data_IF_916020598181
#
_entry.id   IF_916020598181
#
_cell.length_a   1.000
_cell.length_b   1.000
_cell.length_c   1.000
_cell.angle_alpha   90.00
_cell.angle_beta   90.00
_cell.angle_gamma   90.00
#
_symmetry.space_group_name_H-M   'P 1'
#
loop_
_entity.id
_entity.type
_entity.pdbx_description
1 polymer ?
#
# COMPACT_ATOMS: atom_id res chain seq x y z
N UNK A 1 -18.64 6.77 -1.55
CA UNK A 1 -17.61 6.20 -1.19
C UNK A 1 -17.47 6.49 0.30
N UNK A 2 -18.28 5.02 1.22
CA UNK A 2 -17.86 5.06 2.17
C UNK A 2 -16.12 5.54 3.07
N UNK A 3 -16.55 6.13 4.49
CA UNK A 3 -15.29 6.75 5.08
C UNK A 3 -14.43 5.23 5.04
N UNK A 4 -13.56 4.71 3.62
CA UNK A 4 -12.45 3.84 4.12
C UNK A 4 -12.01 3.78 5.49
N UNK A 5 -11.78 2.85 6.50
CA UNK A 5 -11.15 2.82 7.80
C UNK A 5 -9.78 3.23 7.16
N UNK A 6 -10.03 4.14 8.46
CA UNK A 6 -8.48 4.68 8.64
C UNK A 6 -7.71 2.89 9.22
N UNK A 7 -6.09 2.54 8.28
CA UNK A 7 -5.46 2.06 8.85
C UNK A 7 -4.89 2.47 9.71
N UNK A 8 -3.93 1.67 11.30
CA UNK A 8 -3.29 2.46 11.98
C UNK A 8 -1.96 1.26 11.14
N UNK A 9 -1.37 1.89 10.85
CA UNK A 9 0.06 1.66 9.90
C UNK A 9 0.83 1.59 10.87
N UNK A 10 1.40 0.08 11.43
CA UNK A 10 2.17 -0.46 12.58
C UNK A 10 3.69 0.29 12.11
N UNK A 11 4.16 -0.10 10.96
CA UNK A 11 5.86 0.11 10.37
C UNK A 11 5.57 0.22 8.75
N UNK A 12 6.13 0.86 8.21
CA UNK A 12 6.83 1.22 6.77
C UNK A 12 8.41 -0.05 6.86
N UNK A 13 9.03 -0.56 5.91
CA UNK A 13 10.27 -1.16 5.84
C UNK A 13 10.27 -0.71 4.27
N UNK A 14 11.25 -0.31 4.29
CA UNK A 14 12.55 -0.70 3.03
C UNK A 14 13.36 -1.49 3.10
N UNK A 15 13.49 -2.51 2.36
CA UNK A 15 13.98 -3.89 1.71
C UNK A 15 14.67 -3.96 0.59
N UNK A 16 15.71 -4.76 0.79
CA UNK A 16 16.83 -4.86 0.04
C UNK A 16 15.76 -5.89 -1.02
N UNK A 17 15.79 -6.93 -0.24
CA UNK A 17 15.04 -8.36 -1.24
C UNK A 17 13.23 -8.51 -0.89
N UNK A 18 12.43 -9.46 -1.34
CA UNK A 18 11.20 -10.15 -1.37
C UNK A 18 11.25 -10.59 0.15
N UNK A 19 10.05 -10.56 0.34
CA UNK A 19 9.60 -10.73 1.88
C UNK A 19 8.88 -12.26 1.40
N UNK A 20 9.31 -13.40 2.29
CA UNK A 20 9.02 -14.42 1.80
C UNK A 20 8.06 -14.99 3.08
N UNK A 21 7.61 -14.39 3.84
CA UNK A 21 6.98 -14.76 4.91
C UNK A 21 5.69 -14.77 4.76
N UNK A 22 4.91 -15.62 5.21
CA UNK A 22 3.77 -16.52 4.93
C UNK A 22 2.64 -15.27 5.45
N UNK A 23 3.01 -14.38 6.01
CA UNK A 23 2.36 -13.21 6.74
C UNK A 23 2.25 -11.77 6.20
N UNK A 24 2.74 -11.80 5.02
CA UNK A 24 3.23 -10.77 3.95
C UNK A 24 2.38 -11.38 2.89
N UNK A 25 1.86 -10.06 2.25
CA UNK A 25 1.05 -10.76 0.90
C UNK A 25 1.58 -10.08 -0.41
N UNK A 26 2.16 -10.41 -0.93
CA UNK A 26 2.29 -9.35 -2.25
C UNK A 26 1.16 -8.65 -2.88
N UNK A 27 1.26 -7.27 -3.23
CA UNK A 27 0.22 -6.59 -3.38
C UNK A 27 0.63 -5.96 -4.70
N UNK A 28 1.90 -5.11 -4.97
CA UNK A 28 2.07 -4.60 -5.97
C UNK A 28 3.10 -4.20 -6.12
N UNK A 29 3.95 -4.70 -7.76
CA UNK A 29 5.51 -3.72 -7.88
C UNK A 29 6.72 -3.78 -6.58
N UNK A 30 6.58 -5.09 -5.46
CA UNK A 30 7.75 -4.90 -4.84
C UNK A 30 7.14 -4.33 -3.59
N UNK A 31 5.80 -4.17 -3.01
CA UNK A 31 5.18 -3.88 -2.06
C UNK A 31 4.37 -5.01 -1.54
N UNK A 32 4.75 -5.31 -0.27
CA UNK A 32 4.04 -6.93 0.62
C UNK A 32 3.54 -5.64 1.94
N UNK A 33 2.05 -6.40 2.14
CA UNK A 33 1.32 -5.89 3.70
C UNK A 33 1.32 -7.15 3.97
N UNK A 34 1.58 -6.49 5.67
CA UNK A 34 1.10 -7.68 6.62
C UNK A 34 -0.34 -6.99 7.06
N UNK A 35 -1.80 -8.04 6.86
CA UNK A 35 -2.83 -7.42 7.35
C UNK A 35 -2.48 -8.10 8.99
N UNK A 36 -2.41 -8.49 9.78
CA UNK A 36 -2.58 -8.67 10.88
C UNK A 36 -1.71 -7.18 12.20
N UNK A 37 -0.28 -6.98 11.46
CA UNK A 37 0.20 -6.26 11.97
C UNK A 37 -0.05 -4.50 10.73
N UNK A 38 -0.52 -4.63 10.37
CA UNK A 38 -1.07 -3.79 9.13
C UNK A 38 0.57 -2.53 8.99
N UNK A 39 1.23 -3.68 8.55
CA UNK A 39 2.51 -2.91 8.46
C UNK A 39 2.95 -3.53 6.55
N UNK A 40 3.29 -2.34 6.11
CA UNK A 40 4.21 -2.44 4.90
C UNK A 40 6.26 -2.56 4.25
N UNK A 41 5.84 -3.12 3.88
CA UNK A 41 7.07 -3.43 3.23
C UNK A 41 7.19 -3.13 1.84
N UNK A 42 8.02 -2.53 1.28
CA UNK A 42 8.72 -2.03 0.26
C UNK A 42 10.12 -2.35 -0.40
N UNK A 43 9.96 -3.28 -1.39
CA UNK A 43 11.61 -3.90 -2.50
C UNK A 43 12.09 -2.92 -2.91
N UNK A 44 13.11 -1.91 -2.48
CA UNK A 44 14.22 -1.14 -3.42
C UNK A 44 14.27 -1.59 -4.35
N UNK A 45 13.99 -0.08 -5.51
CA UNK A 45 14.02 -0.48 -6.78
C UNK A 45 14.77 0.67 -7.34
N UNK A 46 15.14 0.41 -8.77
CA UNK A 46 16.10 1.23 -9.47
C UNK A 46 14.27 2.63 -10.13
N UNK A 47 13.46 2.25 -9.56
CA UNK A 47 12.00 3.23 -9.87
C UNK A 47 11.45 3.98 -8.21
N UNK A 48 12.17 5.30 -8.55
CA UNK A 48 11.98 6.08 -7.27
C UNK A 48 10.12 6.36 -7.51
N UNK A 49 9.36 5.12 -6.98
CA UNK A 49 8.31 5.52 -6.66
C UNK A 49 7.50 5.33 -5.11
N UNK A 50 8.64 5.04 -3.93
CA UNK A 50 7.92 4.82 -2.83
C UNK A 50 6.68 5.05 -2.18
N UNK A 51 6.43 6.90 -2.68
CA UNK A 51 5.07 6.72 -2.12
C UNK A 51 4.38 6.73 -3.10
N UNK A 52 4.11 6.26 -4.17
CA UNK A 52 2.61 5.63 -4.96
C UNK A 52 2.82 4.33 -4.30
N UNK A 53 4.07 3.51 -4.19
CA UNK A 53 3.89 2.06 -2.98
C UNK A 53 3.24 2.32 -1.76
N UNK A 54 4.10 3.01 -1.25
CA UNK A 54 3.35 3.41 0.39
C UNK A 54 1.56 3.49 -0.03
N UNK A 55 1.29 4.51 -0.54
CA UNK A 55 -0.14 5.03 -1.01
C UNK A 55 -1.09 3.34 -1.47
N UNK A 56 -0.24 2.41 -1.91
CA UNK A 56 -0.92 1.18 -2.55
C UNK A 56 -1.23 0.44 -1.41
N UNK A 57 -0.34 0.56 -0.82
CA UNK A 57 -0.03 -0.60 0.71
C UNK A 57 -1.24 0.05 1.72
N UNK A 58 -1.54 1.46 2.29
CA UNK A 58 -2.41 1.85 2.83
C UNK A 58 -3.89 1.72 2.13
N UNK A 59 -3.63 1.89 1.17
CA UNK A 59 -5.37 1.37 0.48
C UNK A 59 -5.88 0.05 0.32
N UNK A 60 -4.99 -0.98 0.22
CA UNK A 60 -5.13 -2.08 0.15
C UNK A 60 -5.73 -2.89 2.07
N UNK A 61 -4.46 -1.81 3.21
CA UNK A 61 -5.18 -2.48 4.23
C UNK A 61 -6.36 -1.65 4.68
N UNK A 62 -6.78 -0.39 4.14
CA UNK A 62 -7.64 0.04 4.18
C UNK A 62 -9.12 -0.63 3.78
N UNK A 63 -8.86 -0.81 2.70
CA UNK A 63 -9.70 -1.75 1.76
C UNK A 63 -10.19 -3.28 2.45
N UNK A 64 -8.93 -3.63 2.89
CA UNK A 64 -9.09 -4.95 3.64
C UNK A 64 -9.88 -4.83 5.14
N UNK A 65 -9.51 -3.46 5.89
CA UNK A 65 -10.08 -3.56 6.91
C UNK A 65 -11.65 -2.97 7.07
N UNK A 66 -12.03 -2.09 5.98
CA UNK A 66 -13.66 -1.48 6.07
C UNK A 66 -14.11 -3.08 5.28
N UNK A 67 -13.74 -3.96 4.32
CA UNK A 67 -14.58 -4.83 3.67
C UNK A 67 -14.08 -6.34 3.65
N UNK A 68 -13.08 -6.49 4.87
CA UNK A 68 -12.44 -7.89 4.92
C UNK A 68 -12.04 -8.87 3.48
N UNK A 69 -11.81 -7.58 2.61
CA UNK A 69 -11.40 -8.33 1.33
C UNK A 69 -10.50 -7.41 0.60
N UNK A 70 -9.41 -8.60 0.37
CA UNK A 70 -7.77 -7.60 -0.68
C UNK A 70 -8.27 -7.58 -2.22
N UNK A 71 -9.08 -6.26 -1.89
CA UNK A 71 -9.04 -5.59 -2.93
C UNK A 71 -8.05 -4.88 -3.72
N UNK A 72 -7.05 -4.95 -4.11
CA UNK A 72 -5.81 -4.98 -4.69
C UNK A 72 -6.16 -4.12 -6.26
N UNK A 73 -6.81 -4.46 -7.19
CA UNK A 73 -6.71 -3.38 -8.74
C UNK A 73 -7.54 -2.27 -8.26
N UNK A 74 -8.57 -2.35 -7.13
CA UNK A 74 -8.73 -0.96 -6.44
C UNK A 74 -8.16 -0.29 -5.60
N UNK A 75 -7.03 -0.79 -5.00
CA UNK A 75 -6.45 0.22 -4.08
C UNK A 75 -5.33 0.55 -4.84
N UNK A 76 -4.59 0.24 -5.65
CA UNK A 76 -4.33 0.56 -7.01
C UNK A 76 -4.66 1.83 -7.90
N UNK A 77 -6.20 1.72 -8.47
CA UNK A 77 -6.74 3.02 -8.99
C UNK A 77 -6.90 3.91 -7.88
N UNK A 78 -7.12 3.79 -6.91
CA UNK A 78 -7.53 4.64 -5.39
C UNK A 78 -5.34 5.16 -5.12
N UNK A 79 -4.53 4.58 -5.10
CA UNK A 79 -3.45 5.58 -5.27
C UNK A 79 -2.72 6.32 -6.23
N UNK A 80 -3.08 5.76 -7.58
CA UNK A 80 -3.53 6.51 -8.73
C UNK A 80 -3.68 7.91 -8.42
N UNK A 81 -4.71 7.68 -8.25
CA UNK A 81 -5.76 9.27 -8.40
C UNK A 81 -5.37 10.27 -7.23
N UNK A 82 -5.23 9.32 -5.75
CA UNK A 82 -4.67 10.30 -5.13
C UNK A 82 -3.14 10.43 -4.75
N UNK A 83 -2.08 10.09 -5.73
CA UNK A 83 -1.10 10.17 -6.03
C UNK A 83 -0.91 11.63 -6.85
N UNK A 84 -1.37 11.44 -8.36
CA UNK A 84 -1.83 12.36 -8.79
C UNK A 84 -2.41 13.81 -8.51
N UNK A 85 -3.64 13.52 -7.72
CA UNK A 85 -3.85 14.65 -6.67
C UNK A 85 -2.75 15.46 -6.10
N UNK A 86 -2.20 14.29 -5.15
CA UNK A 86 -0.95 15.11 -4.67
C UNK A 86 0.35 15.86 -5.24
N UNK A 87 0.56 15.31 -6.19
CA UNK A 87 1.49 15.96 -7.08
C UNK A 87 1.02 17.29 -8.02
N UNK A 88 0.30 17.29 -8.66
CA UNK A 88 -0.99 18.83 -9.38
C UNK A 88 -1.26 19.22 -8.48
N UNK A 89 -1.81 19.46 -7.16
CA UNK A 89 -2.06 20.13 -5.69
C UNK A 89 -0.76 20.71 -5.51
N UNK A 90 0.34 20.46 -5.76
CA UNK A 90 2.30 21.34 -5.17
C UNK A 90 1.79 22.40 -6.65
N UNK A 91 1.14 23.53 -6.54
CA UNK A 91 1.41 24.56 -7.43
C UNK A 91 1.38 25.82 -7.07
#
# INVERSE_FOLDING_TARGET
MEELETPDIGRIFLVEKPVLDKNWVYVYEGVYVNLESESIAIVKSTYDNDIFRILVGVFVLSLYKTYGTLLIDTAVKLARKYFFKTIVSVK
#
